data_IF_929735295448
#
_entry.id   IF_929735295448
#
_cell.length_a   1.000
_cell.length_b   1.000
_cell.length_c   1.000
_cell.angle_alpha   90.00
_cell.angle_beta   90.00
_cell.angle_gamma   90.00
#
_symmetry.space_group_name_H-M   'P 1'
#
loop_
_entity.id
_entity.type
_entity.pdbx_description
1 polymer ?
#
# COMPACT_ATOMS: atom_id res chain seq x y z
N UNK A 1 -34.13 -1.17 14.24
CA UNK A 1 -33.81 0.30 13.12
C UNK A 1 -33.99 -0.78 11.90
N UNK A 2 -34.64 -0.08 10.81
CA UNK A 2 -34.74 -0.49 9.55
C UNK A 2 -33.46 -0.38 8.88
N UNK A 3 -32.88 -1.59 8.11
CA UNK A 3 -31.66 -0.77 7.34
C UNK A 3 -32.08 0.09 6.00
N UNK A 4 -30.78 0.80 5.49
CA UNK A 4 -31.26 1.58 4.00
C UNK A 4 -31.24 0.48 3.25
N UNK A 5 -32.63 1.34 2.08
CA UNK A 5 -32.63 0.21 0.92
C UNK A 5 -31.31 0.20 0.43
N UNK A 6 -31.14 -0.82 -0.70
CA UNK A 6 -30.36 -1.32 -1.72
C UNK A 6 -29.51 -0.12 -2.17
N UNK A 7 -30.48 0.82 -2.92
CA UNK A 7 -29.85 1.83 -3.01
C UNK A 7 -28.99 2.90 -2.60
N UNK A 8 -29.50 3.06 -1.29
CA UNK A 8 -28.52 4.11 -0.12
C UNK A 8 -27.77 3.11 0.22
N UNK A 9 -27.54 2.19 0.33
CA UNK A 9 -26.53 1.34 0.89
C UNK A 9 -25.15 1.51 -0.55
N UNK A 10 -25.72 1.02 -1.63
CA UNK A 10 -24.48 1.26 -2.78
C UNK A 10 -24.21 2.58 -2.80
N UNK A 11 -25.15 3.53 -2.21
CA UNK A 11 -24.39 4.93 -2.40
C UNK A 11 -24.02 5.42 -1.54
N UNK A 12 -23.99 4.65 -0.43
CA UNK A 12 -22.64 5.07 1.11
C UNK A 12 -21.49 4.27 0.75
N UNK A 13 -21.63 3.41 0.14
CA UNK A 13 -20.16 2.56 -0.53
C UNK A 13 -19.50 3.26 -1.13
N UNK A 14 -20.12 3.41 -2.27
CA UNK A 14 -19.69 4.31 -3.60
C UNK A 14 -19.33 5.73 -2.76
N UNK A 15 -19.79 6.41 -2.10
CA UNK A 15 -19.03 7.70 -1.45
C UNK A 15 -18.23 7.61 -0.34
N UNK A 16 -17.77 5.97 -0.25
CA UNK A 16 -16.86 5.83 0.91
C UNK A 16 -16.16 6.36 0.08
N UNK A 17 -14.97 7.04 1.54
CA UNK A 17 -13.47 7.77 1.32
C UNK A 17 -12.35 6.38 1.03
N UNK A 18 -11.63 6.19 0.00
CA UNK A 18 -10.48 5.43 0.33
C UNK A 18 -8.96 6.14 0.09
N UNK A 19 -8.28 5.41 1.33
CA UNK A 19 -6.92 6.42 1.68
C UNK A 19 -6.34 5.51 1.69
N UNK A 20 -4.83 5.49 0.73
CA UNK A 20 -3.70 4.66 1.12
C UNK A 20 -2.67 5.57 1.30
N UNK A 21 -1.75 5.05 2.13
CA UNK A 21 -0.55 5.69 2.71
C UNK A 21 1.01 5.01 2.03
N UNK A 22 1.36 5.60 1.40
CA UNK A 22 2.99 5.14 1.28
C UNK A 22 3.88 6.14 2.23
N UNK A 23 5.17 5.28 3.03
CA UNK A 23 6.12 5.93 3.62
C UNK A 23 7.33 5.65 3.10
N UNK A 24 7.55 6.99 1.85
CA UNK A 24 8.44 6.76 1.31
C UNK A 24 9.91 7.15 1.44
N UNK A 25 11.09 6.14 2.07
CA UNK A 25 12.20 6.83 3.09
C UNK A 25 11.86 8.11 3.97
N UNK A 26 11.20 7.90 4.47
CA UNK A 26 10.54 8.88 5.55
C UNK A 26 10.90 8.70 7.26
N UNK A 27 12.70 9.67 7.63
CA UNK A 27 13.30 9.33 8.77
C UNK A 27 12.27 9.35 10.13
N UNK A 28 11.14 8.29 10.53
CA UNK A 28 10.87 8.05 11.47
C UNK A 28 11.29 8.07 12.59
N UNK A 29 10.72 8.14 14.23
CA UNK A 29 11.26 7.33 15.15
C UNK A 29 10.14 6.67 15.10
N UNK A 30 11.20 5.51 15.43
CA UNK A 30 10.21 4.01 15.90
C UNK A 30 9.98 3.22 14.28
N UNK A 31 8.67 2.05 14.47
CA UNK A 31 8.37 2.04 13.30
C UNK A 31 9.99 1.29 11.76
N UNK A 32 10.75 0.71 12.71
CA UNK A 32 11.92 -0.40 11.98
C UNK A 32 11.99 -1.01 12.80
N UNK A 33 12.54 -2.49 12.55
CA UNK A 33 13.80 -3.18 13.15
C UNK A 33 15.46 -3.38 13.62
N UNK A 34 15.49 -2.20 12.18
CA UNK A 34 16.50 -1.77 12.18
C UNK A 34 16.95 -0.06 12.93
N UNK A 35 17.62 -0.22 14.21
CA UNK A 35 16.85 0.96 15.19
C UNK A 35 18.64 2.05 14.79
N UNK A 36 18.51 3.16 14.74
CA UNK A 36 19.18 4.06 14.84
C UNK A 36 19.15 5.32 16.08
N UNK A 37 20.74 5.54 16.26
CA UNK A 37 20.44 6.35 17.45
C UNK A 37 20.12 7.78 17.52
N UNK A 38 20.12 8.45 16.40
CA UNK A 38 19.29 9.60 15.67
C UNK A 38 18.15 9.57 14.16
N UNK A 39 17.17 10.21 14.23
CA UNK A 39 16.73 10.79 13.23
C UNK A 39 17.44 11.18 12.22
N UNK A 40 18.89 11.93 12.12
CA UNK A 40 19.76 12.57 11.17
C UNK A 40 20.57 11.26 10.42
N UNK A 41 21.06 9.95 11.66
CA UNK A 41 21.55 9.45 11.01
C UNK A 41 20.75 8.07 10.20
N UNK A 42 19.15 7.68 10.87
CA UNK A 42 18.37 7.17 9.98
C UNK A 42 18.50 8.07 8.43
N UNK A 43 18.16 9.28 8.34
CA UNK A 43 17.77 9.81 7.38
C UNK A 43 19.32 9.85 6.41
N UNK A 44 20.45 9.80 6.75
CA UNK A 44 21.67 9.41 6.24
C UNK A 44 21.61 8.50 5.61
N UNK A 45 21.39 7.16 6.08
CA UNK A 45 21.16 5.80 5.66
C UNK A 45 19.88 5.69 4.45
N UNK A 46 19.00 6.30 5.23
CA UNK A 46 17.78 6.41 3.98
C UNK A 46 17.59 6.63 2.49
N UNK A 47 18.36 7.82 3.11
CA UNK A 47 19.10 8.58 1.80
C UNK A 47 20.49 8.31 0.87
N UNK A 48 20.99 7.05 1.54
CA UNK A 48 22.20 6.80 1.23
C UNK A 48 22.08 6.57 -0.49
N UNK A 49 22.58 7.11 -1.56
CA UNK A 49 22.36 6.65 -2.54
C UNK A 49 22.20 5.54 -3.71
N UNK A 50 23.05 4.65 -2.96
CA UNK A 50 22.58 3.34 -3.79
C UNK A 50 21.08 2.75 -2.91
N UNK A 51 20.78 2.87 -1.82
CA UNK A 51 19.48 2.51 -1.31
C UNK A 51 18.35 3.22 -1.83
N UNK A 52 18.61 4.97 -1.93
CA UNK A 52 17.27 5.50 -2.79
C UNK A 52 17.28 5.15 -4.27
N UNK A 53 18.04 4.69 -4.90
CA UNK A 53 18.11 4.34 -6.20
C UNK A 53 17.32 3.17 -6.14
N UNK A 54 17.47 2.23 -5.36
CA UNK A 54 16.79 0.75 -5.15
C UNK A 54 15.52 1.16 -5.00
N UNK A 55 14.98 1.96 -3.86
CA UNK A 55 13.69 1.88 -3.81
C UNK A 55 12.74 2.73 -4.73
N UNK A 56 13.62 4.09 -5.40
CA UNK A 56 13.47 4.65 -6.54
C UNK A 56 13.06 3.16 -7.75
N UNK A 57 13.73 2.70 -8.08
CA UNK A 57 13.45 1.61 -9.03
C UNK A 57 12.27 0.48 -8.56
N UNK A 58 12.44 -0.45 -7.39
CA UNK A 58 11.32 -0.83 -7.12
C UNK A 58 9.92 0.13 -7.08
N UNK A 59 10.13 1.20 -6.48
CA UNK A 59 8.54 2.03 -6.40
C UNK A 59 8.26 2.38 -7.89
N UNK A 60 9.06 2.32 -9.01
CA UNK A 60 8.78 2.33 -10.64
C UNK A 60 8.72 0.97 -11.28
N UNK A 61 8.77 -0.30 -10.62
CA UNK A 61 8.23 -1.57 -11.61
C UNK A 61 6.92 -2.00 -10.76
N UNK A 62 7.40 -1.82 -9.45
CA UNK A 62 5.87 -2.51 -8.27
C UNK A 62 4.94 -1.65 -8.15
N UNK A 63 5.29 -0.66 -7.04
CA UNK A 63 4.33 -0.21 -6.66
C UNK A 63 3.07 1.16 -8.12
N UNK A 64 4.13 2.13 -8.65
CA UNK A 64 3.08 2.92 -9.32
C UNK A 64 2.55 2.47 -10.60
N UNK A 65 3.29 1.39 -11.33
CA UNK A 65 2.26 0.50 -12.08
C UNK A 65 0.84 -0.40 -11.52
N UNK A 66 0.83 -0.36 -9.92
CA UNK A 66 -0.40 -1.00 -9.57
C UNK A 66 -1.10 -0.01 -8.65
N UNK A 67 -0.43 1.60 -8.62
CA UNK A 67 -1.55 2.27 -8.31
C UNK A 67 -2.19 2.55 -10.02
N UNK A 68 -1.38 2.95 -11.01
CA UNK A 68 -2.19 3.99 -11.98
C UNK A 68 -3.01 2.51 -12.53
N UNK A 69 -2.97 1.48 -12.51
CA UNK A 69 -3.81 0.21 -13.11
C UNK A 69 -5.30 0.29 -12.20
N UNK A 70 -5.59 0.96 -11.27
CA UNK A 70 -6.57 0.27 -10.37
C UNK A 70 -8.16 0.98 -11.36
N UNK A 71 -9.29 0.26 -11.79
CA UNK A 71 -10.22 0.81 -12.04
C UNK A 71 -11.25 1.26 -11.90
N UNK A 72 -10.88 1.99 -10.22
CA UNK A 72 -11.74 2.79 -9.31
C UNK A 72 -10.73 3.90 -9.50
N UNK A 73 -10.36 4.89 -9.87
CA UNK A 73 -9.43 6.31 -10.10
C UNK A 73 -10.00 7.08 -8.31
N UNK A 74 -11.62 6.83 -8.11
CA UNK A 74 -11.51 8.02 -7.00
C UNK A 74 -10.71 7.48 -5.76
N UNK A 75 -9.91 7.62 -5.63
CA UNK A 75 -9.06 7.23 -3.94
C UNK A 75 -8.21 8.42 -3.91
N UNK A 76 -7.35 8.31 -2.57
CA UNK A 76 -6.47 9.33 -2.49
C UNK A 76 -5.27 8.38 -1.85
N UNK A 77 -3.93 8.44 -2.83
CA UNK A 77 -2.63 7.99 -2.17
C UNK A 77 -1.87 9.06 -1.52
N UNK A 78 -1.44 8.59 -0.37
CA UNK A 78 -0.79 9.99 0.54
C UNK A 78 0.58 9.56 0.74
N UNK A 79 1.71 10.29 0.11
CA UNK A 79 3.03 9.58 -0.10
C UNK A 79 3.81 10.45 0.83
N UNK A 80 4.78 10.08 1.72
CA UNK A 80 5.09 10.53 3.35
C UNK A 80 6.89 10.36 2.93
N UNK A 81 7.24 11.74 2.62
CA UNK A 81 8.73 11.73 2.86
C UNK A 81 9.27 12.66 4.10
N UNK A 82 10.40 12.68 4.43
CA UNK A 82 11.21 14.02 4.83
C UNK A 82 10.93 15.48 4.73
N UNK A 83 11.17 16.01 5.69
CA UNK A 83 11.44 17.57 5.29
C UNK A 83 12.98 17.84 4.28
N UNK A 84 13.74 16.81 5.19
CA UNK A 84 14.97 16.55 4.54
C UNK A 84 15.64 15.69 3.75
N UNK A 85 14.40 15.32 3.07
CA UNK A 85 14.63 14.38 1.43
C UNK A 85 15.29 15.23 0.34
N UNK A 86 16.48 14.68 -0.33
CA UNK A 86 16.99 15.11 -1.21
C UNK A 86 16.32 16.01 -2.58
N UNK A 87 16.50 17.61 -2.32
CA UNK A 87 15.73 18.36 -3.11
C UNK A 87 15.80 17.42 -4.84
N UNK A 88 16.45 17.23 -5.69
CA UNK A 88 16.65 16.30 -6.76
C UNK A 88 15.95 15.37 -6.74
N UNK A 89 16.04 14.25 -6.03
CA UNK A 89 14.85 13.32 -5.82
C UNK A 89 13.84 13.28 -5.21
N UNK A 90 13.40 14.60 -4.75
CA UNK A 90 11.88 15.14 -4.78
C UNK A 90 11.20 15.41 -6.28
N UNK A 91 11.96 16.20 -7.18
CA UNK A 91 11.66 16.39 -8.22
C UNK A 91 11.56 15.64 -9.06
N UNK A 92 12.65 14.08 -8.90
CA UNK A 92 12.60 12.57 -9.62
C UNK A 92 10.87 11.85 -8.92
N UNK A 93 10.85 12.29 -7.99
CA UNK A 93 9.57 11.55 -7.06
C UNK A 93 8.10 12.15 -8.17
N UNK A 94 8.70 13.91 -8.08
CA UNK A 94 7.11 14.30 -8.60
C UNK A 94 6.94 13.53 -10.10
N UNK A 95 8.37 14.05 -10.40
CA UNK A 95 8.05 13.55 -11.92
C UNK A 95 7.69 12.42 -12.27
N UNK A 96 8.08 11.22 -11.75
CA UNK A 96 7.41 10.34 -12.04
C UNK A 96 6.02 10.09 -11.43
N UNK A 97 4.93 10.88 -10.69
CA UNK A 97 4.20 10.67 -10.28
C UNK A 97 2.92 11.82 -10.97
N UNK A 98 3.56 12.66 -11.64
CA UNK A 98 2.66 13.70 -12.12
C UNK A 98 1.71 13.39 -13.08
N UNK A 99 1.74 11.81 -13.40
CA UNK A 99 0.34 11.49 -14.17
C UNK A 99 -0.45 10.54 -14.08
N UNK A 100 -0.10 10.82 -12.17
CA UNK A 100 -1.16 9.68 -11.44
C UNK A 100 -1.77 10.70 -10.45
N UNK A 101 -3.36 11.86 -11.02
CA UNK A 101 -4.04 12.70 -10.05
C UNK A 101 -4.06 12.09 -8.34
N UNK A 102 -4.09 11.09 -8.08
CA UNK A 102 -4.53 10.13 -6.77
C UNK A 102 -3.48 10.25 -5.86
N UNK A 103 -2.55 10.90 -6.13
CA UNK A 103 -1.20 10.91 -5.50
C UNK A 103 -0.88 12.16 -4.82
N UNK A 104 -0.33 12.42 -3.38
CA UNK A 104 -0.52 13.74 -2.95
C UNK A 104 0.64 13.18 -2.07
N UNK A 105 2.04 13.87 -2.41
CA UNK A 105 3.31 14.21 -1.55
C UNK A 105 3.17 14.99 -0.50
N UNK A 106 3.14 14.42 0.64
CA UNK A 106 3.60 15.51 1.80
C UNK A 106 4.62 14.85 2.13
N UNK A 107 5.94 16.62 2.80
CA UNK A 107 6.58 16.40 3.44
C UNK A 107 7.14 16.58 4.81
N UNK A 108 7.15 16.09 5.69
CA UNK A 108 6.99 16.28 7.12
C UNK A 108 8.77 16.16 7.99
N UNK A 109 8.77 16.62 8.56
CA UNK A 109 9.69 16.46 10.14
C UNK A 109 9.95 15.24 10.09
N UNK A 110 11.07 14.99 10.86
CA UNK A 110 11.13 13.72 11.76
C UNK A 110 10.11 13.17 13.18
N UNK A 111 9.72 12.37 13.26
CA UNK A 111 8.34 12.14 14.27
C UNK A 111 8.19 10.75 14.43
N UNK A 112 7.31 10.93 15.95
CA UNK A 112 6.59 9.32 16.03
C UNK A 112 6.27 8.73 14.82
N UNK A 113 6.38 7.54 13.82
CA UNK A 113 6.08 6.91 13.08
C UNK A 113 4.65 7.03 13.17
N UNK A 114 3.80 6.53 13.67
CA UNK A 114 2.41 6.23 14.15
C UNK A 114 1.41 7.63 13.86
N UNK A 115 2.01 8.42 14.42
CA UNK A 115 0.84 9.87 14.86
C UNK A 115 1.49 10.69 13.27
N UNK A 116 2.58 10.61 12.84
CA UNK A 116 2.77 11.61 12.02
C UNK A 116 2.10 10.84 10.89
N UNK A 117 2.32 9.56 10.34
CA UNK A 117 1.27 9.02 9.28
C UNK A 117 -0.23 8.95 9.35
N UNK A 118 -0.55 8.84 10.78
CA UNK A 118 -2.22 9.31 11.20
C UNK A 118 -2.26 10.51 10.76
N UNK A 119 -1.37 11.81 11.59
CA UNK A 119 -2.10 13.01 10.84
C UNK A 119 -1.86 13.13 9.24
N UNK A 120 -0.84 12.37 8.24
CA UNK A 120 -1.05 12.92 7.03
C UNK A 120 -1.87 11.99 6.12
N UNK A 121 -2.62 10.39 6.99
CA UNK A 121 -3.99 10.15 6.44
C UNK A 121 -5.49 11.36 6.67
N UNK A 122 -5.03 11.62 8.06
CA UNK A 122 -6.40 12.46 8.61
C UNK A 122 -6.62 14.33 7.93
N UNK A 123 -5.87 14.34 7.14
CA UNK A 123 -5.03 16.03 6.67
C UNK A 123 -6.07 15.83 5.34
N UNK A 124 -6.04 14.44 4.34
CA UNK A 124 -6.43 14.20 3.58
C UNK A 124 -7.94 13.65 3.70
N UNK A 125 -8.46 13.30 5.17
CA UNK A 125 -10.16 12.53 5.33
C UNK A 125 -10.90 13.82 5.28
N UNK A 126 -12.15 13.27 4.63
CA UNK A 126 -13.46 14.35 4.61
C UNK A 126 -14.28 13.35 5.74
N UNK A 127 -14.69 14.19 6.56
CA UNK A 127 -15.28 14.16 7.65
C UNK A 127 -17.21 13.20 7.00
N UNK A 128 -17.67 12.57 8.02
CA UNK A 128 -19.09 11.96 7.49
C UNK A 128 -18.84 11.21 6.59
N UNK A 129 -18.13 11.02 5.96
CA UNK A 129 -18.02 9.61 5.46
C UNK A 129 -17.41 8.19 6.09
N UNK A 130 -17.66 7.26 4.98
CA UNK A 130 -16.38 5.71 5.65
C UNK A 130 -15.42 6.22 4.47
N UNK A 131 -14.25 6.13 5.94
CA UNK A 131 -13.18 6.25 5.30
C UNK A 131 -12.49 4.79 5.12
N UNK A 132 -12.15 4.23 4.44
CA UNK A 132 -11.26 2.88 3.71
C UNK A 132 -10.04 3.21 3.81
N UNK A 133 -9.14 2.80 4.81
CA UNK A 133 -7.97 3.20 5.18
C UNK A 133 -6.85 1.94 4.91
N UNK A 134 -6.08 2.24 3.70
CA UNK A 134 -4.57 0.70 3.32
C UNK A 134 -3.50 0.86 3.70
N UNK A 135 -2.70 0.39 3.28
CA UNK A 135 -0.57 0.82 3.59
C UNK A 135 -0.34 0.10 2.17
N UNK A 136 0.59 0.86 1.45
CA UNK A 136 1.20 0.03 0.73
C UNK A 136 2.84 0.28 0.54
N UNK A 137 3.91 -0.25 1.00
CA UNK A 137 5.62 -0.14 1.24
C UNK A 137 6.01 0.14 -0.57
N UNK A 138 6.72 1.53 -0.53
CA UNK A 138 7.51 1.54 -1.92
C UNK A 138 7.96 0.82 -2.92
N UNK A 139 7.47 -0.64 -2.78
CA UNK A 139 8.16 -2.02 -3.37
C UNK A 139 7.48 -3.11 -3.44
N UNK A 140 5.90 -2.91 -3.09
CA UNK A 140 4.88 -3.37 -3.30
C UNK A 140 3.68 -3.32 -4.15
N UNK A 141 3.33 -4.28 -4.41
CA UNK A 141 1.53 -3.93 -5.48
C UNK A 141 0.82 -4.52 -4.87
N UNK A 142 -0.31 -3.47 -5.05
CA UNK A 142 -1.67 -3.92 -4.94
C UNK A 142 -2.35 -4.75 -6.65
N UNK A 143 -3.90 -5.79 -6.46
CA UNK A 143 -4.33 -6.34 -7.30
C UNK A 143 -4.81 -5.30 -8.06
N UNK A 144 -4.87 -5.19 -9.34
CA UNK A 144 -6.12 -4.23 -10.05
C UNK A 144 -7.91 -4.77 -9.70
N UNK A 145 -8.63 -3.43 -9.59
CA UNK A 145 -9.44 -3.19 -8.81
C UNK A 145 -9.27 -3.69 -7.54
N UNK A 146 -8.09 -3.67 -6.63
CA UNK A 146 -8.54 -3.21 -5.09
C UNK A 146 -9.47 -2.29 -4.81
N UNK A 147 -9.61 -1.10 -5.27
CA UNK A 147 -10.11 -0.01 -4.75
C UNK A 147 -11.74 -0.47 -5.21
N UNK A 148 -12.07 -0.66 -6.19
CA UNK A 148 -12.98 -1.45 -6.27
C UNK A 148 -13.92 -2.36 -5.41
N UNK A 149 -13.19 -3.54 -5.10
CA UNK A 149 -13.21 -4.60 -4.29
C UNK A 149 -13.50 -4.55 -2.94
N UNK A 150 -13.13 -3.47 -2.76
CA UNK A 150 -13.18 -2.69 -0.75
C UNK A 150 -14.31 -2.15 -0.73
N UNK A 151 -14.74 -1.56 -1.45
CA UNK A 151 -15.91 -0.89 -1.73
C UNK A 151 -17.35 -1.50 -2.05
N UNK A 152 -16.94 -2.47 -3.07
CA UNK A 152 -17.85 -3.48 -2.93
C UNK A 152 -17.96 -4.17 -2.04
N UNK A 153 -17.20 -4.55 -0.74
CA UNK A 153 -17.05 -5.44 0.14
C UNK A 153 -18.01 -4.73 1.17
N UNK A 154 -17.88 -3.21 1.24
CA UNK A 154 -18.40 -2.26 2.14
C UNK A 154 -20.30 -2.55 2.06
N UNK A 155 -20.53 -2.96 0.62
CA UNK A 155 -21.92 -2.30 -0.13
C UNK A 155 -22.52 -3.43 0.30
N UNK A 156 -21.76 -5.02 0.06
CA UNK A 156 -22.35 -6.26 0.16
C UNK A 156 -22.10 -6.67 1.61
N UNK A 157 -21.70 -6.06 2.88
CA UNK A 157 -21.77 -6.34 3.99
C UNK A 157 -21.83 -5.70 5.10
N UNK A 158 -22.76 -4.36 3.99
CA UNK A 158 -22.90 -2.85 4.84
C UNK A 158 -24.19 -3.78 6.17
N UNK A 159 -24.23 -4.07 6.62
CA UNK A 159 -24.72 -4.23 8.19
C UNK A 159 -23.28 -4.39 8.85
N UNK A 160 -22.76 -5.19 8.87
CA UNK A 160 -21.53 -5.51 9.57
C UNK A 160 -21.03 -3.84 10.23
N UNK A 161 -20.24 -2.99 9.05
CA UNK A 161 -19.81 -1.84 8.52
C UNK A 161 -21.06 -0.50 9.61
N UNK A 162 -22.08 -0.52 9.74
CA UNK A 162 -22.95 -0.08 10.14
C UNK A 162 -22.94 0.00 11.89
N UNK A 163 -22.85 -1.53 11.76
CA UNK A 163 -22.99 -2.25 13.53
C UNK A 163 -21.74 -2.16 14.27
N UNK A 164 -20.45 -1.81 13.56
CA UNK A 164 -18.78 -2.11 13.66
C UNK A 164 -18.39 -0.29 13.98
N UNK A 165 -17.29 0.14 14.48
CA UNK A 165 -16.79 0.93 14.63
C UNK A 165 -15.72 0.81 13.66
N UNK A 166 -15.38 0.10 13.35
CA UNK A 166 -14.25 -0.33 12.27
C UNK A 166 -14.24 -1.87 11.80
N UNK A 167 -13.77 -2.64 10.82
CA UNK A 167 -13.62 -3.35 10.22
C UNK A 167 -12.36 -3.76 9.06
N UNK A 168 -11.57 -4.99 9.35
CA UNK A 168 -10.52 -5.05 8.17
C UNK A 168 -11.14 -6.13 7.05
N UNK A 169 -10.36 -5.50 6.06
CA UNK A 169 -10.53 -6.03 4.84
C UNK A 169 -9.06 -7.00 4.32
N UNK A 170 -9.54 -7.92 4.03
CA UNK A 170 -7.68 -8.67 3.63
C UNK A 170 -7.86 -9.50 2.72
N UNK A 171 -7.49 -9.25 1.49
CA UNK A 171 -7.07 -10.51 0.48
C UNK A 171 -5.55 -11.62 1.03
N UNK A 172 -5.81 -12.78 1.18
CA UNK A 172 -5.29 -13.56 1.19
C UNK A 172 -3.91 -14.32 0.41
N UNK A 173 -4.32 -14.33 -0.73
CA UNK A 173 -3.09 -14.43 -1.81
C UNK A 173 -2.61 -13.92 -2.80
N UNK A 174 -1.39 -13.87 -3.26
CA UNK A 174 -0.71 -12.80 -3.71
C UNK A 174 0.59 -13.29 -4.44
N UNK A 175 1.76 -12.77 -4.79
CA UNK A 175 2.93 -13.32 -4.88
C UNK A 175 3.67 -12.59 -3.81
N UNK A 176 5.00 -13.43 -3.86
CA UNK A 176 6.31 -12.54 -3.61
C UNK A 176 7.40 -12.44 -4.77
N UNK A 177 7.67 -11.51 -5.15
CA UNK A 177 8.30 -11.09 -6.38
C UNK A 177 9.61 -9.99 -6.32
N UNK A 178 10.55 -9.85 -7.16
CA UNK A 178 11.68 -9.24 -7.35
C UNK A 178 11.83 -9.23 -8.70
N UNK A 179 12.56 -7.78 -9.31
CA UNK A 179 12.87 -7.90 -10.88
C UNK A 179 14.25 -8.03 -10.85
N UNK A 180 14.71 -8.92 -12.20
CA UNK A 180 15.82 -8.75 -12.40
C UNK A 180 16.03 -8.37 -13.74
N UNK A 181 17.59 -8.40 -14.78
CA UNK A 181 17.52 -7.95 -15.78
C UNK A 181 17.06 -8.55 -16.65
N UNK A 182 16.53 -10.32 -16.45
CA UNK A 182 16.18 -11.48 -17.34
C UNK A 182 14.71 -11.21 -17.10
N UNK A 183 14.38 -10.55 -16.17
CA UNK A 183 12.54 -10.58 -15.96
C UNK A 183 12.12 -10.47 -14.30
N UNK A 184 10.96 -11.17 -14.06
CA UNK A 184 10.56 -11.05 -12.83
C UNK A 184 10.51 -12.44 -12.04
N UNK A 185 10.95 -12.61 -11.27
CA UNK A 185 11.20 -13.68 -10.36
C UNK A 185 10.21 -13.39 -9.39
N UNK A 186 9.46 -14.84 -8.80
CA UNK A 186 8.47 -14.54 -8.45
C UNK A 186 7.96 -16.07 -8.07
N UNK A 187 6.98 -16.11 -6.62
CA UNK A 187 6.63 -17.57 -6.18
C UNK A 187 5.07 -17.01 -5.52
N UNK A 188 4.35 -18.12 -6.02
CA UNK A 188 2.79 -17.57 -5.06
C UNK A 188 3.55 -17.51 -3.33
N UNK A 189 1.92 -16.68 -2.99
CA UNK A 189 2.01 -16.50 -1.46
C UNK A 189 0.96 -16.53 -1.24
N UNK A 190 0.54 -17.19 0.40
CA UNK A 190 -0.71 -17.01 1.04
C UNK A 190 0.32 -16.34 2.45
N UNK A 191 -1.02 -15.49 2.82
CA UNK A 191 -0.60 -15.02 3.93
C UNK A 191 -1.99 -14.12 4.84
N UNK A 192 -2.15 -13.95 5.81
CA UNK A 192 -3.03 -13.83 6.69
C UNK A 192 -2.79 -12.15 6.74
N UNK A 193 -4.00 -11.12 6.57
CA UNK A 193 -3.38 -9.63 6.39
C UNK A 193 -1.93 -8.81 6.33
N UNK A 194 -1.73 -9.39 4.85
CA UNK A 194 -0.75 -8.80 4.17
C UNK A 194 -0.45 -7.65 4.12
N UNK A 195 0.20 -6.74 4.32
CA UNK A 195 0.49 -5.04 4.51
C UNK A 195 -0.27 -4.64 3.29
N UNK A 196 0.67 -4.85 2.30
CA UNK A 196 -0.50 -4.77 0.66
C UNK A 196 -1.49 -5.10 0.21
N UNK A 197 -2.61 -6.00 1.05
CA UNK A 197 -4.12 -6.07 0.71
C UNK A 197 -4.65 -6.35 1.29
N UNK A 198 -4.45 -5.46 2.93
CA UNK A 198 -5.14 -5.21 4.03
C UNK A 198 -5.55 -3.68 4.33
N UNK A 199 -6.63 -3.53 4.05
CA UNK A 199 -7.57 -2.48 4.48
C UNK A 199 -8.40 -2.58 5.69
N UNK A 200 -8.86 -1.25 6.59
CA UNK A 200 -9.39 -1.27 7.54
C UNK A 200 -10.85 0.31 7.13
N UNK A 201 -11.73 -0.41 7.20
CA UNK A 201 -12.98 0.52 7.41
C UNK A 201 -13.50 1.14 8.31
N UNK A 202 -13.13 2.09 8.77
CA UNK A 202 -13.64 3.06 9.70
C UNK A 202 -15.06 3.80 9.21
N UNK A 203 -16.21 4.04 10.22
CA UNK A 203 -17.06 4.24 10.41
C UNK A 203 -17.13 6.06 10.78
N UNK A 204 -18.03 7.00 9.60
CA UNK A 204 -17.84 8.36 10.01
C UNK A 204 -17.50 8.96 10.86
N UNK A 205 -17.95 8.66 12.44
CA UNK A 205 -17.81 8.80 13.05
C UNK A 205 -16.35 8.51 14.49
N UNK A 206 -15.53 7.82 13.54
CA UNK A 206 -14.44 6.93 14.31
C UNK A 206 -12.94 7.79 13.78
N UNK A 207 -12.58 8.58 13.91
CA UNK A 207 -10.91 9.27 13.48
C UNK A 207 -10.10 8.35 14.27
N UNK A 208 -10.13 6.86 13.92
CA UNK A 208 -8.91 6.24 14.23
C UNK A 208 -8.58 5.81 12.93
N UNK A 209 -7.20 5.36 12.67
CA UNK A 209 -6.48 5.13 11.06
C UNK A 209 -6.02 3.72 11.52
N UNK A 210 -5.66 3.52 10.00
CA UNK A 210 -5.01 2.30 10.14
C UNK A 210 -3.44 1.93 10.84
N UNK A 211 -3.03 2.72 11.29
CA UNK A 211 -1.81 3.12 11.69
C UNK A 211 -2.23 2.82 13.18
N UNK A 212 -3.27 3.08 14.02
CA UNK A 212 -3.12 2.84 15.11
C UNK A 212 -3.57 0.85 15.39
N UNK A 213 -3.30 0.24 14.38
CA UNK A 213 -3.32 -1.29 14.65
C UNK A 213 -2.28 -2.15 13.77
N UNK A 214 -1.57 -2.80 14.66
CA UNK A 214 -0.81 -3.82 13.41
C UNK A 214 -1.28 -4.62 12.37
N UNK A 215 -0.81 -5.00 11.79
CA UNK A 215 -1.93 -5.94 10.59
C UNK A 215 -1.75 -7.25 10.68
N UNK A 216 -0.93 -7.47 11.69
CA UNK A 216 -0.63 -8.87 12.05
C UNK A 216 -1.72 -9.07 13.23
N UNK A 217 -2.44 -7.84 14.09
CA UNK A 217 -2.89 -8.22 15.05
C UNK A 217 -4.50 -7.99 15.03
N UNK A 218 -4.89 -7.19 13.71
CA UNK A 218 -5.96 -6.58 13.50
C UNK A 218 -7.41 -7.10 14.17
N UNK A 219 -6.94 -8.64 13.68
CA UNK A 219 -8.33 -9.79 14.51
C UNK A 219 -8.49 -9.74 15.94
N UNK A 220 -7.73 -9.16 16.39
CA UNK A 220 -7.54 -8.99 18.21
C UNK A 220 -8.74 -7.74 18.23
N UNK A 221 -8.53 -6.70 17.60
CA UNK A 221 -9.58 -5.53 17.98
C UNK A 221 -10.64 -4.88 16.93
N UNK A 222 -11.12 -5.88 16.01
CA UNK A 222 -12.26 -5.61 14.94
C UNK A 222 -12.63 -7.04 14.03
N UNK A 223 -13.86 -7.10 13.93
CA UNK A 223 -14.30 -8.22 12.74
C UNK A 223 -13.58 -7.93 11.75
N UNK A 224 -13.14 -9.16 11.07
CA UNK A 224 -12.43 -9.25 9.48
C UNK A 224 -13.27 -9.99 8.76
N UNK A 225 -13.34 -9.45 7.44
CA UNK A 225 -13.73 -10.36 6.41
C UNK A 225 -12.42 -10.54 5.67
N UNK A 226 -12.28 -12.13 5.31
CA UNK A 226 -11.03 -12.51 4.51
C UNK A 226 -11.23 -12.89 3.35
N UNK A 227 -10.65 -12.69 2.20
CA UNK A 227 -11.30 -13.15 0.82
C UNK A 227 -9.68 -13.99 0.40
N UNK A 228 -9.86 -14.81 -0.44
CA UNK A 228 -9.17 -15.40 -1.22
C UNK A 228 -8.89 -15.11 -2.61
N UNK A 229 -9.27 -14.35 -3.25
CA UNK A 229 -9.25 -13.65 -4.41
C UNK A 229 -7.78 -13.54 -5.10
N UNK A 230 -7.46 -14.49 -6.01
CA UNK A 230 -6.00 -14.81 -6.20
C UNK A 230 -5.46 -13.18 -6.66
N UNK A 231 -4.09 -13.48 -7.09
CA UNK A 231 -3.33 -12.24 -7.56
C UNK A 231 -3.89 -10.61 -6.60
N UNK A 232 -3.89 -10.31 -5.55
CA UNK A 232 -4.06 -9.27 -4.63
C UNK A 232 -3.32 -8.56 -4.53
N UNK A 233 -2.29 -9.51 -4.09
CA UNK A 233 -0.97 -8.15 -3.85
C UNK A 233 0.30 -9.35 -4.72
N UNK A 234 1.20 -8.07 -4.50
CA UNK A 234 2.85 -8.91 -4.45
C UNK A 234 3.55 -8.28 -3.52
N UNK A 235 4.13 -8.62 -2.68
CA UNK A 235 5.35 -8.71 -1.99
C UNK A 235 6.83 -8.39 -2.14
N UNK A 236 7.07 -6.75 -2.14
CA UNK A 236 8.64 -7.06 -2.82
C UNK A 236 9.48 -7.59 -1.98
N UNK A 237 10.41 -8.34 -3.03
CA UNK A 237 11.47 -8.98 -2.27
C UNK A 237 13.10 -8.76 -2.38
N UNK A 238 13.69 -7.66 -1.69
CA UNK A 238 14.80 -7.21 -1.73
C UNK A 238 15.76 -7.15 -0.24
N UNK A 239 16.85 -6.32 -0.97
CA UNK A 239 18.16 -6.53 0.48
C UNK A 239 18.28 -5.93 1.43
N UNK A 240 16.86 -4.85 1.55
CA UNK A 240 16.62 -3.82 2.91
C UNK A 240 15.08 -4.47 3.22
N UNK A 241 14.85 -5.42 3.36
CA UNK A 241 13.64 -6.15 3.53
C UNK A 241 13.75 -6.25 5.18
N UNK A 242 13.27 -5.59 6.31
CA UNK A 242 13.83 -5.55 7.74
C UNK A 242 12.55 -6.37 8.23
N UNK A 243 11.52 -7.23 7.89
CA UNK A 243 10.37 -7.70 8.57
C UNK A 243 11.37 -9.41 9.21
N UNK A 244 12.49 -9.77 8.48
CA UNK A 244 13.14 -10.97 8.95
C UNK A 244 12.34 -12.18 8.40
N UNK A 245 11.30 -12.44 7.23
CA UNK A 245 10.91 -13.05 7.00
C UNK A 245 11.65 -13.93 5.90
N UNK A 246 11.83 -14.90 6.18
CA UNK A 246 12.80 -15.87 4.75
C UNK A 246 11.63 -16.39 3.70
N UNK A 247 11.55 -14.98 2.65
CA UNK A 247 10.80 -15.18 1.75
C UNK A 247 11.71 -14.92 0.27
N UNK A 248 11.11 -15.62 -0.84
CA UNK A 248 11.55 -15.80 -1.73
C UNK A 248 12.55 -16.91 -2.10
N UNK A 249 12.74 -18.00 -1.25
CA UNK A 249 13.70 -19.24 -1.34
C UNK A 249 13.51 -20.36 -2.41
N UNK A 250 12.10 -19.79 -3.34
CA UNK A 250 11.96 -20.61 -4.32
C UNK A 250 11.27 -20.13 -5.34
N UNK A 251 11.55 -18.54 -5.84
CA UNK A 251 11.26 -17.83 -6.63
C UNK A 251 11.84 -18.17 -8.13
N UNK A 252 11.10 -18.46 -9.02
CA UNK A 252 11.07 -18.97 -10.39
C UNK A 252 11.23 -17.54 -11.21
N UNK A 253 11.77 -17.60 -12.50
CA UNK A 253 11.56 -16.49 -13.97
C UNK A 253 9.94 -16.87 -13.71
N UNK A 254 9.39 -16.15 -13.87
CA UNK A 254 7.84 -15.61 -14.73
C UNK A 254 7.77 -16.41 -16.33
N UNK A 255 7.31 -17.48 -16.76
CA UNK A 255 7.05 -17.49 -18.03
C UNK A 255 6.29 -16.32 -18.52
N UNK A 256 6.21 -16.37 -20.26
CA UNK A 256 5.79 -15.28 -20.68
C UNK A 256 4.17 -14.94 -20.60
N UNK A 257 3.29 -15.86 -19.95
CA UNK A 257 2.20 -16.20 -19.92
C UNK A 257 2.13 -15.87 -18.33
N UNK A 258 2.65 -15.78 -17.66
CA UNK A 258 2.90 -14.99 -16.26
C UNK A 258 2.92 -14.02 -15.73
N UNK A 259 4.25 -13.44 -17.07
CA UNK A 259 4.62 -11.83 -16.87
C UNK A 259 3.12 -11.07 -17.70
N UNK A 260 2.24 -11.83 -18.54
CA UNK A 260 0.97 -11.06 -19.05
C UNK A 260 0.04 -11.32 -17.97
N UNK A 261 0.07 -12.30 -17.08
CA UNK A 261 -0.97 -12.23 -15.91
C UNK A 261 -0.52 -11.43 -14.91
N UNK A 262 0.52 -10.74 -14.71
CA UNK A 262 1.42 -9.36 -13.90
C UNK A 262 0.84 -8.04 -14.31
N UNK A 263 1.23 -8.54 -16.10
CA UNK A 263 0.85 -6.57 -16.31
C UNK A 263 -0.68 -6.70 -16.06
N UNK A 264 -1.59 -7.76 -16.42
CA UNK A 264 -2.91 -7.59 -16.09
C UNK A 264 -3.54 -7.46 -14.47
N UNK A 265 -2.74 -8.20 -13.86
CA UNK A 265 -3.48 -8.29 -12.27
C UNK A 265 -2.50 -7.01 -11.52
N UNK A 266 -1.66 -6.83 -11.81
CA UNK A 266 -0.78 -5.73 -11.48
C UNK A 266 -0.55 -4.64 -11.92
N UNK A 267 -0.66 -4.53 -13.17
CA UNK A 267 0.09 -3.53 -14.40
C UNK A 267 1.58 -3.76 -14.45
N UNK A 268 1.91 -4.32 -13.53
CA UNK A 268 3.53 -5.09 -13.68
C UNK A 268 4.06 -5.09 -15.00
N UNK A 269 4.52 -4.49 -16.01
CA UNK A 269 5.31 -4.78 -17.07
C UNK A 269 6.57 -5.54 -17.11
N UNK A 270 6.49 -6.54 -17.53
CA UNK A 270 8.41 -7.33 -17.38
C UNK A 270 9.50 -6.58 -18.19
N UNK A 271 8.88 -6.09 -19.47
CA UNK A 271 9.70 -5.46 -20.29
C UNK A 271 10.37 -4.30 -19.31
N UNK A 272 9.17 -3.60 -19.46
CA UNK A 272 9.60 -2.22 -18.11
C UNK A 272 10.61 -2.84 -17.49
N UNK A 273 10.38 -4.05 -16.44
CA UNK A 273 10.71 -4.56 -15.45
C UNK A 273 12.57 -4.50 -15.71
N UNK A 274 13.00 -5.14 -17.13
CA UNK A 274 13.82 -5.33 -17.26
C UNK A 274 14.68 -4.24 -17.67
N UNK A 275 14.32 -3.13 -18.26
CA UNK A 275 14.53 -2.25 -18.64
C UNK A 275 15.04 -1.15 -17.38
N UNK A 276 14.73 -1.67 -16.15
CA UNK A 276 14.47 -0.95 -14.80
C UNK A 276 15.71 -1.49 -14.01
N UNK A 277 15.53 -2.75 -13.66
CA UNK A 277 16.23 -3.89 -12.85
C UNK A 277 18.01 -3.74 -13.61
N UNK A 278 18.33 -3.45 -14.29
CA UNK A 278 19.94 -3.25 -14.76
C UNK A 278 20.47 -2.07 -14.94
N UNK A 279 19.77 -1.15 -14.22
CA UNK A 279 20.26 0.02 -13.87
C UNK A 279 20.54 0.10 -12.38
#
# INVERSE_FOLDING_TARGET
MRLPGYFSRRRVAQNAQVIGLCRFSYPAIGGFKTEHDSPGERARFLYAPERLDERFRLFEIFTLPSIRSQTNDDFTFVIVIGEDFPPEREEQLRALTADIPQIVIQAHAPGPHREVMARAINSVREKGKYSIQFRLDDDDAMGVGYIHKLRNMLFQHFPLFEGSRHVALSFTRGWHATGTPDGILAEPAKAHYPTAALAIVFRPDVDLTVMNFAHHQVWQHMPTISRVDNDMFIRGVNSFNDSGDRLGENMKLLTREQEDRFQRAFGVNAEWVRARAGR
#
